data_IF_183582899499
#
_entry.id   IF_183582899499
#
_cell.length_a   1.000
_cell.length_b   1.000
_cell.length_c   1.000
_cell.angle_alpha   90.00
_cell.angle_beta   90.00
_cell.angle_gamma   90.00
#
_symmetry.space_group_name_H-M   'P 1'
#
loop_
_entity.id
_entity.type
_entity.pdbx_description
1 polymer ?
#
# COMPACT_ATOMS: atom_id res chain seq x y z
N UNK A 1 48.47 -22.16 -62.24
CA UNK A 1 47.49 -23.08 -60.78
C UNK A 1 47.30 -22.31 -59.76
N UNK A 2 46.39 -21.24 -59.47
CA UNK A 2 46.09 -20.79 -58.48
C UNK A 2 44.77 -21.07 -57.92
N UNK A 3 45.37 -21.19 -56.27
CA UNK A 3 44.13 -21.69 -55.62
C UNK A 3 43.88 -20.30 -54.78
N UNK A 4 42.54 -19.90 -54.87
CA UNK A 4 41.70 -18.75 -54.03
C UNK A 4 41.08 -19.44 -52.80
N UNK A 5 42.17 -18.66 -51.49
CA UNK A 5 41.45 -19.27 -50.35
C UNK A 5 40.52 -18.20 -50.56
N UNK A 6 39.09 -19.10 -49.84
CA UNK A 6 37.57 -18.31 -49.32
C UNK A 6 37.91 -18.03 -47.85
N UNK A 7 38.47 -16.88 -47.54
CA UNK A 7 37.81 -16.98 -46.27
C UNK A 7 36.95 -16.56 -45.76
N UNK A 8 36.19 -17.35 -44.81
CA UNK A 8 34.94 -16.88 -44.35
C UNK A 8 34.97 -16.04 -43.17
N UNK A 9 34.38 -15.00 -42.91
CA UNK A 9 34.15 -14.23 -42.14
C UNK A 9 32.88 -14.57 -41.41
N UNK A 10 33.10 -15.10 -39.78
CA UNK A 10 32.26 -15.56 -39.21
C UNK A 10 31.72 -14.02 -38.10
N UNK A 11 30.92 -13.34 -38.51
CA UNK A 11 29.95 -12.33 -37.44
C UNK A 11 29.32 -13.15 -36.57
N UNK A 12 30.13 -12.24 -35.43
CA UNK A 12 29.47 -13.17 -33.96
C UNK A 12 28.51 -12.01 -33.51
N UNK A 13 27.36 -12.00 -33.74
CA UNK A 13 26.34 -11.29 -33.43
C UNK A 13 26.08 -11.46 -31.81
N UNK A 14 26.33 -10.36 -31.03
CA UNK A 14 26.36 -10.19 -29.70
C UNK A 14 24.97 -10.08 -29.38
N UNK A 15 24.06 -10.99 -29.48
CA UNK A 15 22.77 -10.49 -28.77
C UNK A 15 22.69 -9.86 -27.24
N UNK A 16 22.20 -8.75 -27.57
CA UNK A 16 22.28 -7.69 -26.39
C UNK A 16 21.06 -8.17 -25.23
N UNK A 17 20.80 -9.12 -24.57
CA UNK A 17 19.80 -9.44 -23.52
C UNK A 17 19.41 -8.43 -22.87
N UNK A 18 18.89 -7.72 -23.16
CA UNK A 18 18.44 -6.17 -22.58
C UNK A 18 17.61 -7.17 -21.13
N UNK A 19 17.45 -7.53 -19.73
CA UNK A 19 16.47 -7.99 -18.93
C UNK A 19 15.96 -6.75 -18.06
N UNK A 20 15.01 -6.71 -19.10
CA UNK A 20 14.01 -5.71 -18.79
C UNK A 20 13.45 -6.21 -16.92
N UNK A 21 14.14 -5.52 -16.26
CA UNK A 21 13.48 -5.71 -14.51
C UNK A 21 12.14 -4.65 -15.16
N UNK A 22 11.38 -5.78 -15.10
CA UNK A 22 9.62 -5.50 -14.78
C UNK A 22 9.83 -5.48 -13.44
N UNK A 23 9.41 -4.16 -13.06
CA UNK A 23 9.06 -3.47 -11.84
C UNK A 23 7.94 -3.49 -11.35
N UNK A 24 7.45 -4.91 -11.09
CA UNK A 24 6.01 -5.10 -11.01
C UNK A 24 5.81 -4.69 -9.28
N UNK A 25 4.55 -3.88 -9.12
CA UNK A 25 4.38 -3.28 -8.28
C UNK A 25 3.77 -4.89 -7.27
N UNK A 26 4.16 -4.52 -6.02
CA UNK A 26 4.25 -5.77 -5.40
C UNK A 26 3.16 -5.70 -4.21
N UNK A 27 1.66 -6.85 -4.21
CA UNK A 27 0.63 -6.16 -3.53
C UNK A 27 0.83 -6.97 -2.22
N UNK A 28 0.40 -6.23 -1.06
CA UNK A 28 0.05 -7.07 0.47
C UNK A 28 -1.01 -6.48 0.09
N UNK A 29 -2.40 -7.99 0.80
CA UNK A 29 -3.61 -8.02 0.96
C UNK A 29 -4.12 -8.81 1.89
N UNK A 30 -4.35 -8.33 3.65
CA UNK A 30 -4.74 -8.80 4.32
C UNK A 30 -6.21 -8.47 5.04
N UNK A 31 -6.85 -9.52 6.09
CA UNK A 31 -8.47 -8.93 6.46
C UNK A 31 -7.90 -8.69 8.02
N UNK A 32 -7.99 -8.38 9.16
CA UNK A 32 -8.18 -7.90 10.25
C UNK A 32 -9.72 -7.88 11.02
N UNK A 33 -10.30 -7.96 12.17
CA UNK A 33 -11.00 -7.41 13.34
C UNK A 33 -11.05 -5.79 12.98
N UNK A 34 -12.39 -5.60 12.41
CA UNK A 34 -12.17 -3.64 12.49
C UNK A 34 -12.77 -3.90 14.19
N UNK A 35 -11.88 -3.01 14.79
CA UNK A 35 -12.25 -2.57 16.26
C UNK A 35 -12.16 -1.07 16.28
N UNK A 36 -13.18 -0.05 16.15
CA UNK A 36 -12.75 1.55 16.21
C UNK A 36 -12.20 1.54 17.61
N UNK A 37 -11.65 2.94 17.71
CA UNK A 37 -11.04 3.57 18.53
C UNK A 37 -10.10 3.06 19.62
N UNK A 38 -9.75 1.61 18.42
CA UNK A 38 -8.76 0.94 19.02
C UNK A 38 -7.18 0.54 18.55
N UNK A 39 -5.84 0.91 18.48
CA UNK A 39 -4.82 0.40 17.48
C UNK A 39 -4.56 -0.94 17.56
N UNK A 40 -4.71 -1.32 15.74
CA UNK A 40 -4.16 -2.60 16.04
C UNK A 40 -2.87 -3.10 15.38
N UNK A 41 -1.80 -3.47 16.66
CA UNK A 41 -0.70 -3.67 16.43
C UNK A 41 -0.38 -4.68 15.17
N UNK A 42 0.44 -4.50 14.30
CA UNK A 42 -0.05 -5.21 13.37
C UNK A 42 1.59 -5.94 12.86
N UNK A 43 2.48 -5.72 12.82
CA UNK A 43 3.42 -6.00 12.99
C UNK A 43 4.05 -7.28 11.39
N UNK A 44 2.95 -6.73 10.36
CA UNK A 44 3.55 -7.58 9.37
C UNK A 44 4.58 -7.72 8.23
N UNK A 45 5.37 -8.18 7.66
CA UNK A 45 6.33 -7.91 6.87
C UNK A 45 5.46 -7.86 5.65
N UNK A 46 6.10 -6.68 4.56
CA UNK A 46 5.41 -6.60 3.07
C UNK A 46 6.35 -6.58 2.34
N UNK A 47 6.23 -7.17 1.20
CA UNK A 47 7.44 -7.21 -0.28
C UNK A 47 8.15 -5.56 -0.14
N UNK A 48 8.86 -5.26 -0.75
CA UNK A 48 9.96 -4.23 -0.93
C UNK A 48 10.24 -4.11 0.70
N UNK A 49 10.81 -4.46 1.46
CA UNK A 49 11.42 -4.15 2.80
C UNK A 49 10.29 -3.62 3.73
N UNK A 50 8.98 -3.21 3.06
CA UNK A 50 8.32 -2.52 4.11
C UNK A 50 7.79 -3.66 5.14
N UNK A 51 7.30 -2.97 6.28
CA UNK A 51 6.07 -3.57 7.44
C UNK A 51 4.92 -2.39 7.99
N UNK A 52 4.20 -3.08 7.80
CA UNK A 52 2.70 -2.35 8.31
C UNK A 52 2.66 -2.60 9.49
N UNK A 53 2.98 -1.39 10.42
CA UNK A 53 3.40 -1.52 12.23
C UNK A 53 1.94 -1.48 12.40
N UNK A 54 0.80 -0.56 11.98
CA UNK A 54 -0.21 -0.43 12.82
C UNK A 54 -1.58 0.00 12.33
N UNK A 55 -2.29 -0.35 12.59
CA UNK A 55 -4.06 0.23 11.95
C UNK A 55 -4.81 0.97 12.87
N UNK A 56 -5.54 1.93 13.17
CA UNK A 56 -6.26 3.24 14.02
C UNK A 56 -7.47 3.46 13.34
N UNK A 57 -8.46 3.00 13.49
CA UNK A 57 -9.97 3.62 13.14
C UNK A 57 -10.14 4.74 14.22
N UNK A 58 -10.46 6.12 13.82
CA UNK A 58 -10.79 7.12 15.01
C UNK A 58 -12.19 7.36 14.11
N UNK A 59 -13.54 7.37 14.78
CA UNK A 59 -14.85 7.81 14.87
C UNK A 59 -15.09 9.32 15.38
N UNK A 60 -15.61 10.25 14.49
CA UNK A 60 -15.79 11.61 15.08
C UNK A 60 -16.87 11.32 16.45
N UNK A 61 -16.22 11.89 17.62
CA UNK A 61 -17.32 12.22 18.61
C UNK A 61 -18.60 13.13 18.02
N UNK A 62 -19.78 12.99 18.58
CA UNK A 62 -21.15 13.61 18.92
C UNK A 62 -20.97 14.92 18.68
N UNK A 63 -20.14 15.47 19.90
CA UNK A 63 -19.68 16.33 19.92
C UNK A 63 -19.09 17.46 19.25
N UNK A 64 -18.12 16.98 18.28
CA UNK A 64 -17.68 17.68 17.04
C UNK A 64 -18.72 18.61 16.11
N UNK A 65 -19.79 17.89 16.23
CA UNK A 65 -20.72 18.36 15.10
C UNK A 65 -21.26 19.93 15.99
N UNK A 66 -21.25 20.20 16.94
CA UNK A 66 -21.20 21.51 17.69
C UNK A 66 -20.51 22.55 17.37
N UNK A 67 -19.30 21.81 16.91
CA UNK A 67 -18.08 22.75 16.52
C UNK A 67 -17.76 23.71 15.77
N UNK A 68 -18.78 22.86 14.41
CA UNK A 68 -18.91 23.73 13.01
C UNK A 68 -17.65 23.04 12.53
N UNK A 69 -16.65 22.10 13.11
CA UNK A 69 -15.90 21.08 12.35
C UNK A 69 -15.99 20.04 11.98
N UNK A 70 -16.68 19.44 10.72
CA UNK A 70 -16.99 18.38 10.54
C UNK A 70 -15.61 17.46 10.08
N UNK A 71 -15.23 16.57 11.05
CA UNK A 71 -14.19 15.33 10.93
C UNK A 71 -14.59 14.31 10.91
N UNK A 72 -15.05 14.02 9.16
CA UNK A 72 -15.53 12.72 8.99
C UNK A 72 -14.18 11.43 9.71
N UNK A 73 -14.97 10.28 9.65
CA UNK A 73 -14.14 8.85 10.15
C UNK A 73 -12.61 9.00 9.38
N UNK A 74 -11.92 8.96 10.36
CA UNK A 74 -10.96 8.60 9.66
C UNK A 74 -9.64 7.05 10.08
N UNK A 75 -8.54 6.70 9.38
CA UNK A 75 -8.40 5.76 9.71
C UNK A 75 -6.73 6.14 9.54
N UNK A 76 -5.59 5.81 10.26
CA UNK A 76 -4.25 5.64 10.52
C UNK A 76 -3.68 4.76 10.60
N UNK A 77 -2.59 4.87 9.74
CA UNK A 77 -1.67 3.41 9.15
C UNK A 77 -0.42 3.99 9.06
N UNK A 78 0.09 3.25 10.10
CA UNK A 78 2.00 3.49 10.39
C UNK A 78 2.64 2.30 9.55
N UNK A 79 3.44 2.79 8.56
CA UNK A 79 4.20 1.79 7.58
C UNK A 79 5.75 2.21 7.90
N UNK A 80 6.69 1.16 8.61
CA UNK A 80 8.14 1.52 8.36
C UNK A 80 8.48 1.30 7.18
N UNK A 81 9.59 1.72 6.21
CA UNK A 81 10.73 1.29 5.62
C UNK A 81 11.66 0.58 5.68
N UNK A 82 11.64 -0.58 5.65
CA UNK A 82 12.66 -1.40 6.68
C UNK A 82 13.96 -1.94 5.46
N UNK A 83 13.64 -1.38 4.31
CA UNK A 83 14.29 -1.45 2.94
C UNK A 83 15.28 -0.83 2.79
N UNK A 84 16.25 -0.89 1.96
CA UNK A 84 17.42 -0.13 1.40
C UNK A 84 17.08 1.25 0.40
N UNK A 85 15.96 0.33 -0.14
CA UNK A 85 15.45 2.18 -1.18
C UNK A 85 14.03 2.67 -0.94
N UNK A 86 14.24 3.54 -1.04
CA UNK A 86 12.75 4.65 -1.32
C UNK A 86 11.50 3.82 -1.99
N UNK A 87 10.39 3.64 -1.37
CA UNK A 87 9.27 3.51 -2.13
C UNK A 87 8.33 3.79 -2.03
N UNK A 88 7.85 4.32 -3.25
CA UNK A 88 6.43 4.76 -3.50
C UNK A 88 4.90 3.99 -2.62
N UNK A 89 3.82 4.18 -1.93
CA UNK A 89 3.10 3.30 -1.29
C UNK A 89 1.99 3.90 -1.42
N UNK A 90 0.91 3.06 -2.14
CA UNK A 90 -0.39 2.68 -2.24
C UNK A 90 -1.25 2.16 -0.99
N UNK A 91 -1.92 2.39 -0.47
CA UNK A 91 -3.03 2.37 0.46
C UNK A 91 -4.26 2.58 -0.39
N UNK A 92 -4.83 1.26 0.04
CA UNK A 92 -6.23 1.14 0.22
C UNK A 92 -7.12 0.21 1.10
N UNK A 93 -8.25 0.64 1.72
CA UNK A 93 -8.88 -0.14 2.99
C UNK A 93 -10.15 -0.08 2.68
N UNK A 94 -10.89 -1.15 2.46
CA UNK A 94 -12.27 -1.75 2.75
C UNK A 94 -12.75 -2.39 4.16
N UNK A 95 -13.92 -1.40 4.78
CA UNK A 95 -14.50 -2.24 6.32
C UNK A 95 -16.29 -2.74 5.65
N UNK A 96 -16.34 -4.49 6.41
CA UNK A 96 -17.36 -4.71 5.71
C UNK A 96 -18.49 -5.34 6.76
N UNK A 97 -19.43 -5.47 6.76
CA UNK A 97 -20.47 -5.77 7.92
C UNK A 97 -20.27 -7.80 8.01
N UNK A 98 -21.15 -7.97 9.14
CA UNK A 98 -21.20 -9.34 9.50
C UNK A 98 -21.75 -10.06 8.29
N UNK A 99 -22.29 -9.56 7.04
CA UNK A 99 -23.35 -10.05 5.94
C UNK A 99 -21.90 -9.76 4.70
N UNK A 100 -21.03 -9.28 4.77
CA UNK A 100 -19.50 -8.99 3.40
C UNK A 100 -20.04 -7.47 3.00
N UNK A 101 -21.09 -7.04 3.13
CA UNK A 101 -21.62 -5.56 2.60
C UNK A 101 -20.84 -4.59 3.17
N UNK A 102 -19.92 -4.15 1.59
CA UNK A 102 -19.24 -3.00 2.39
C UNK A 102 -19.85 -2.07 2.60
N UNK A 103 -19.19 -1.04 4.28
CA UNK A 103 -19.86 -0.09 5.43
C UNK A 103 -18.90 0.66 5.11
N UNK A 104 -17.47 1.03 4.23
CA UNK A 104 -16.73 2.25 4.70
C UNK A 104 -15.28 1.94 3.39
N UNK A 105 -14.66 2.69 3.14
CA UNK A 105 -13.26 2.87 2.35
C UNK A 105 -12.67 4.12 2.70
N UNK A 106 -11.17 3.63 2.20
CA UNK A 106 -10.56 4.43 2.56
C UNK A 106 -8.75 4.43 1.54
N UNK A 107 -8.68 4.87 0.88
CA UNK A 107 -7.47 5.40 0.13
C UNK A 107 -6.45 6.74 0.12
N UNK A 108 -5.16 6.25 0.11
CA UNK A 108 -4.20 7.44 0.10
C UNK A 108 -2.89 6.74 -0.20
N UNK A 109 -1.99 7.47 0.22
CA UNK A 109 -0.50 6.79 -0.13
C UNK A 109 0.60 8.27 -0.13
N UNK A 110 1.66 7.69 -0.87
CA UNK A 110 2.85 8.90 -1.11
C UNK A 110 2.47 9.85 -2.49
N UNK A 111 2.68 10.68 -2.04
CA UNK A 111 1.71 11.77 -3.17
C UNK A 111 3.08 12.39 -3.83
N UNK A 112 3.85 13.16 -3.34
CA UNK A 112 5.39 13.77 -3.76
C UNK A 112 6.58 13.07 -3.91
N UNK A 113 6.52 12.93 -2.95
CA UNK A 113 7.95 12.11 -1.94
C UNK A 113 8.04 10.33 -1.66
N UNK A 114 9.00 9.53 -2.20
CA UNK A 114 9.14 8.51 -1.75
C UNK A 114 9.03 8.11 -0.27
N UNK A 115 8.41 7.13 0.86
CA UNK A 115 8.99 7.05 1.77
C UNK A 115 10.51 5.87 1.62
N UNK A 116 11.62 6.97 2.32
CA UNK A 116 13.12 6.50 2.59
C UNK A 116 12.99 5.45 2.97
N UNK A 117 14.31 4.59 3.10
CA UNK A 117 14.82 3.69 3.57
C UNK A 117 14.85 4.10 5.13
N UNK A 118 14.77 3.62 6.07
CA UNK A 118 14.74 3.66 7.65
C UNK A 118 13.89 4.50 8.43
N UNK A 119 12.48 4.90 7.61
CA UNK A 119 11.46 6.02 7.96
C UNK A 119 10.20 5.18 8.18
N UNK A 120 9.95 5.69 8.75
CA UNK A 120 7.91 5.27 8.83
C UNK A 120 7.05 6.65 8.57
N UNK A 121 6.41 6.11 8.23
CA UNK A 121 5.48 7.33 8.01
C UNK A 121 3.78 6.93 8.50
N UNK A 122 3.44 7.43 9.18
CA UNK A 122 1.62 7.41 9.16
C UNK A 122 0.60 8.05 8.18
N UNK A 123 -0.16 7.64 7.45
CA UNK A 123 -0.92 8.02 6.57
C UNK A 123 -2.40 8.03 7.30
N UNK A 124 -2.86 9.19 7.11
CA UNK A 124 -4.23 9.71 7.51
C UNK A 124 -5.06 9.98 6.51
N UNK A 125 -6.02 8.71 6.43
CA UNK A 125 -6.82 8.50 5.57
C UNK A 125 -8.42 8.71 5.63
N UNK A 126 -9.13 9.75 4.64
CA UNK A 126 -10.87 9.86 5.30
C UNK A 126 -11.30 8.60 4.65
N UNK A 127 -12.51 8.20 5.33
CA UNK A 127 -13.50 6.69 5.18
C UNK A 127 -14.37 7.36 4.35
N UNK A 128 -14.72 7.09 3.38
CA UNK A 128 -15.77 7.43 2.86
C UNK A 128 -16.85 6.68 2.87
N UNK A 129 -18.07 7.08 3.79
CA UNK A 129 -19.20 6.00 4.05
C UNK A 129 -19.73 6.74 5.26
N UNK A 130 -21.05 6.28 5.50
CA UNK A 130 -22.37 6.75 6.41
C UNK A 130 -21.69 6.12 7.75
N UNK A 131 -21.53 7.24 9.52
CA UNK A 131 -20.97 6.72 10.22
C UNK A 131 -21.74 5.48 11.09
N UNK A 132 -23.04 5.65 10.68
CA UNK A 132 -23.95 4.84 11.89
C UNK A 132 -23.83 3.08 10.85
N UNK A 133 -23.49 3.54 9.67
CA UNK A 133 -23.03 2.09 8.68
C UNK A 133 -21.97 1.32 9.30
N UNK A 134 -21.09 2.38 9.11
CA UNK A 134 -19.85 1.95 9.45
C UNK A 134 -19.13 1.60 10.41
N UNK A 135 -20.18 1.93 11.64
CA UNK A 135 -19.99 1.41 13.24
C UNK A 135 -20.91 -0.41 12.77
N UNK A 136 -21.46 -0.85 12.29
CA UNK A 136 -21.54 -1.83 11.90
C UNK A 136 -20.13 -2.79 11.00
N UNK A 137 -19.31 -2.08 11.03
CA UNK A 137 -17.78 -3.00 10.41
C UNK A 137 -17.44 -4.33 11.46
N UNK A 138 -17.25 -5.07 10.84
CA UNK A 138 -16.94 -6.49 11.46
C UNK A 138 -15.37 -6.85 11.44
N UNK A 139 -15.22 -6.23 9.87
CA UNK A 139 -13.78 -6.79 8.95
C UNK A 139 -13.28 -5.79 8.49
N UNK A 140 -12.09 -5.72 8.13
CA UNK A 140 -11.54 -4.31 7.01
C UNK A 140 -10.68 -5.01 6.77
N UNK A 141 -10.43 -4.68 5.51
CA UNK A 141 -9.24 -5.41 4.70
C UNK A 141 -8.30 -4.37 3.92
N UNK A 142 -6.95 -4.64 4.34
CA UNK A 142 -6.27 -3.58 3.75
C UNK A 142 -5.11 -3.96 3.13
N UNK A 143 -5.27 -3.46 1.84
CA UNK A 143 -3.78 -3.46 0.27
C UNK A 143 -3.01 -2.64 0.19
N UNK A 144 -1.95 -2.72 0.43
CA UNK A 144 -1.05 -1.88 -0.12
C UNK A 144 0.27 -1.98 -0.87
N UNK A 145 0.22 -1.47 -1.87
CA UNK A 145 0.81 -1.29 -2.94
C UNK A 145 2.11 -0.69 -2.62
N UNK A 146 3.60 -1.18 -3.18
CA UNK A 146 4.91 -0.72 -3.01
C UNK A 146 5.14 -0.81 -4.79
N UNK A 147 5.92 0.62 -4.76
CA UNK A 147 6.30 0.62 -6.52
C UNK A 147 7.79 1.33 -5.86
N UNK A 148 8.86 0.74 -6.18
CA UNK A 148 10.29 1.12 -6.15
C UNK A 148 10.91 1.79 -6.95
#
# INVERSE_FOLDING_TARGET
MHRLSKGASVVMAAALVVAASDARAELFSKAYAFKPETTLQVGAEMPGGLRLDSVEFVLPKDDAAQSGTFTGPKVKVAISNLGTSAAKIGVAIAVTDVDGRLVGVASGGTKLFPLRADRQIVYTLSIDGVRSELEKGTVFRISVEAIP
#
